data_IF_472530951401
#
_entry.id   IF_472530951401
#
_cell.length_a   1.000
_cell.length_b   1.000
_cell.length_c   1.000
_cell.angle_alpha   90.00
_cell.angle_beta   90.00
_cell.angle_gamma   90.00
#
_symmetry.space_group_name_H-M   'P 1'
#
loop_
_entity.id
_entity.type
_entity.pdbx_description
1 polymer ?
#
# COMPACT_ATOMS: atom_id res chain seq x y z
N UNK A 1 -7.81 4.60 13.88
CA UNK A 1 -7.43 3.38 14.11
C UNK A 1 -6.35 2.69 14.89
N UNK A 2 -5.84 1.82 15.57
CA UNK A 2 -5.79 0.86 16.31
C UNK A 2 -4.49 0.34 15.91
N UNK A 3 -3.70 -0.01 17.04
CA UNK A 3 -2.33 -1.57 16.63
C UNK A 3 -2.80 -2.80 16.97
N UNK A 4 -4.09 -3.31 15.94
CA UNK A 4 -4.18 -4.83 15.88
C UNK A 4 -2.85 -5.11 14.95
N UNK A 5 -2.65 -5.76 15.65
CA UNK A 5 -1.33 -7.14 15.43
C UNK A 5 -1.90 -7.88 14.00
N UNK A 6 -1.83 -7.69 12.57
CA UNK A 6 -1.96 -8.24 11.35
C UNK A 6 -1.67 -9.69 11.13
N UNK A 7 -2.67 -10.35 10.97
CA UNK A 7 -1.59 -12.18 10.53
C UNK A 7 -1.46 -11.82 9.14
N UNK A 8 -0.34 -12.90 8.01
CA UNK A 8 0.20 -12.18 7.42
C UNK A 8 -0.77 -12.05 6.25
N UNK A 9 -1.91 -13.01 6.16
CA UNK A 9 -2.45 -13.01 4.77
C UNK A 9 -3.46 -11.56 5.06
N UNK A 10 -3.77 -11.18 5.85
CA UNK A 10 -4.46 -10.08 6.25
C UNK A 10 -3.87 -8.78 5.67
N UNK A 11 -1.98 -8.80 6.24
CA UNK A 11 -1.47 -7.60 5.46
C UNK A 11 -1.56 -7.61 3.61
N UNK A 12 -1.07 -9.03 3.56
CA UNK A 12 -1.51 -8.77 2.03
C UNK A 12 -2.43 -8.61 1.22
N UNK A 13 -3.89 -8.73 1.98
CA UNK A 13 -5.16 -8.27 1.74
C UNK A 13 -5.22 -7.30 1.41
N UNK A 14 -4.71 -6.29 2.30
CA UNK A 14 -5.03 -5.04 2.73
C UNK A 14 -3.54 -4.15 1.29
N UNK A 15 -2.77 -4.92 1.31
CA UNK A 15 -1.60 -4.29 0.01
C UNK A 15 -2.15 -4.68 -1.24
N UNK A 16 -2.77 -5.51 -1.50
CA UNK A 16 -3.17 -6.03 -2.85
C UNK A 16 -4.48 -5.39 -2.99
N UNK A 17 -5.42 -4.73 -1.85
CA UNK A 17 -6.33 -3.74 -2.33
C UNK A 17 -5.65 -2.61 -2.59
N UNK A 18 -4.97 -2.02 -2.11
CA UNK A 18 -4.16 -1.08 -2.74
C UNK A 18 -3.81 -0.93 -3.85
N UNK A 19 -2.99 -1.68 -4.28
CA UNK A 19 -2.55 -1.96 -5.77
C UNK A 19 -3.70 -1.86 -6.64
N UNK A 20 -4.73 -2.91 -6.35
CA UNK A 20 -5.64 -2.60 -7.32
C UNK A 20 -6.78 -1.34 -7.20
N UNK A 21 -6.48 -0.46 -6.44
CA UNK A 21 -6.87 0.84 -6.25
C UNK A 21 -6.22 1.71 -7.16
N UNK A 22 -5.49 1.76 -6.65
CA UNK A 22 -4.19 2.65 -7.61
C UNK A 22 -4.13 2.38 -9.46
N UNK A 23 -3.72 1.35 -9.34
CA UNK A 23 -3.27 0.49 -10.75
C UNK A 23 -4.59 -0.21 -11.75
N UNK A 24 -5.57 -0.51 -11.25
CA UNK A 24 -6.54 -0.80 -11.17
C UNK A 24 -6.30 -2.73 -11.55
N UNK A 25 -7.21 -3.37 -12.45
CA UNK A 25 -6.85 -5.01 -12.74
C UNK A 25 -6.11 -4.91 -13.86
N UNK A 26 -5.27 -3.76 -14.14
CA UNK A 26 -4.42 -3.79 -15.04
C UNK A 26 -3.00 -3.82 -14.71
N UNK A 27 -1.96 -3.84 -15.93
CA UNK A 27 -0.52 -4.07 -14.91
C UNK A 27 -0.43 -3.04 -13.87
N UNK A 28 0.03 -3.87 -13.09
CA UNK A 28 0.81 -3.28 -11.49
C UNK A 28 2.37 -3.49 -11.54
N UNK A 29 2.86 -2.38 -11.58
CA UNK A 29 4.35 -2.06 -11.92
C UNK A 29 4.69 -2.49 -10.64
N UNK A 30 4.65 -3.14 -9.40
CA UNK A 30 4.92 -3.82 -8.11
C UNK A 30 4.02 -4.17 -7.39
N UNK A 31 5.03 -5.53 -6.52
CA UNK A 31 4.38 -6.38 -5.80
C UNK A 31 4.01 -5.80 -4.54
N UNK A 32 3.24 -6.33 -3.95
CA UNK A 32 2.71 -6.15 -2.43
C UNK A 32 3.65 -6.52 -1.86
N UNK A 33 4.47 -7.45 -1.70
CA UNK A 33 5.62 -7.70 -1.09
C UNK A 33 6.77 -5.98 -0.76
N UNK A 34 6.69 -5.42 -2.00
CA UNK A 34 7.25 -3.99 -2.49
C UNK A 34 6.64 -2.96 -2.09
N UNK A 35 5.36 -3.00 -1.68
CA UNK A 35 4.80 -2.06 -0.76
C UNK A 35 4.53 -2.30 0.48
N UNK A 36 4.53 -3.35 1.06
CA UNK A 36 4.83 -3.47 2.11
C UNK A 36 5.94 -3.28 3.05
N UNK A 37 6.95 -3.23 2.23
CA UNK A 37 8.22 -2.94 2.39
C UNK A 37 8.68 -1.42 3.14
N UNK A 38 8.59 -1.30 4.35
CA UNK A 38 9.05 0.16 4.77
C UNK A 38 10.36 0.64 4.22
N UNK A 39 10.19 1.95 4.29
CA UNK A 39 11.29 2.75 3.62
C UNK A 39 12.73 2.67 4.63
N UNK A 40 12.07 3.01 6.11
CA UNK A 40 13.33 2.25 6.74
C UNK A 40 13.36 1.19 8.18
N UNK A 41 14.11 0.56 8.39
CA UNK A 41 14.38 -0.83 9.21
C UNK A 41 13.44 -0.81 10.35
N UNK A 42 13.76 0.69 10.97
CA UNK A 42 12.72 1.05 12.15
C UNK A 42 11.11 0.88 12.08
N UNK A 43 10.87 0.99 11.09
CA UNK A 43 9.48 1.43 10.96
C UNK A 43 8.86 -0.45 10.40
N UNK A 44 9.04 -1.34 10.78
CA UNK A 44 8.95 -2.86 10.22
C UNK A 44 8.16 -2.87 11.71
N UNK A 45 6.74 -2.21 11.19
CA UNK A 45 5.51 -3.21 12.62
C UNK A 45 4.36 -4.08 11.44
N UNK A 46 4.50 -4.54 12.40
CA UNK A 46 3.00 -6.15 11.97
C UNK A 46 1.37 -5.77 12.29
N UNK A 47 1.48 -4.58 13.01
CA UNK A 47 0.18 -4.12 13.21
C UNK A 47 -0.54 -3.35 12.03
N UNK A 48 -1.95 -3.60 12.33
CA UNK A 48 -2.71 -2.42 10.90
C UNK A 48 -2.20 -1.02 10.68
N UNK A 49 -2.05 -0.66 11.75
CA UNK A 49 -1.43 1.07 11.54
C UNK A 49 -0.12 1.43 10.96
N UNK A 50 0.88 0.09 11.34
CA UNK A 50 1.86 0.12 10.82
C UNK A 50 2.31 -0.02 9.30
N UNK A 51 1.36 -1.08 8.95
CA UNK A 51 1.14 -1.79 7.63
C UNK A 51 0.27 -0.33 7.02
N UNK A 52 -0.83 0.12 7.59
CA UNK A 52 -1.33 1.25 6.56
C UNK A 52 -0.37 2.23 6.16
N UNK A 53 0.54 2.58 7.24
CA UNK A 53 1.35 3.98 7.15
C UNK A 53 2.08 3.53 5.78
N UNK A 54 2.85 2.20 6.00
CA UNK A 54 3.87 1.97 4.76
C UNK A 54 3.23 1.62 4.01
N UNK A 55 2.42 1.19 3.50
CA UNK A 55 1.68 1.09 1.97
C UNK A 55 1.40 2.47 1.85
N UNK A 56 0.80 3.47 2.33
CA UNK A 56 0.82 4.83 2.50
C UNK A 56 1.41 5.67 1.93
N UNK A 57 2.63 5.75 2.87
CA UNK A 57 3.97 6.34 2.00
C UNK A 57 4.55 5.80 0.93
N UNK A 58 4.90 4.22 0.82
CA UNK A 58 5.08 3.69 -0.52
C UNK A 58 3.85 3.89 -1.65
N UNK A 59 3.01 4.03 -1.41
CA UNK A 59 2.34 4.42 -2.88
C UNK A 59 2.27 6.15 -3.21
N UNK A 60 2.53 6.82 -2.12
CA UNK A 60 2.44 8.26 -1.98
C UNK A 60 3.91 9.02 -2.78
N UNK A 61 4.76 8.41 -1.91
CA UNK A 61 6.22 8.91 -2.48
C UNK A 61 6.66 8.09 -3.99
N UNK A 62 6.50 6.85 -4.20
CA UNK A 62 6.41 6.30 -5.01
C UNK A 62 8.43 5.82 -5.43
N UNK A 63 8.65 6.22 -6.57
CA UNK A 63 10.10 5.57 -6.28
C UNK A 63 10.36 3.99 -6.09
N UNK A 64 9.64 3.32 -5.90
CA UNK A 64 9.64 1.32 -5.82
C UNK A 64 10.12 0.85 -7.32
N UNK A 65 11.40 -0.15 -7.15
CA UNK A 65 12.10 -0.30 -8.23
C UNK A 65 10.74 -1.31 -8.53
N UNK A 66 10.37 -1.28 -10.01
CA UNK A 66 9.35 -2.14 -10.64
C UNK A 66 9.67 -2.71 -11.73
N UNK A 67 8.52 -3.11 -12.64
CA UNK A 67 8.95 -3.54 -14.10
C UNK A 67 7.50 -2.97 -15.12
N UNK A 68 7.67 -2.53 -16.16
CA UNK A 68 6.39 -2.01 -16.77
C UNK A 68 5.50 -3.47 -17.43
N UNK A 69 4.49 -3.02 -17.93
CA UNK A 69 3.74 -3.97 -18.83
C UNK A 69 4.64 -4.52 -20.13
N UNK A 70 5.88 -4.12 -20.04
CA UNK A 70 6.63 -4.22 -21.28
C UNK A 70 7.80 -5.30 -20.98
N UNK A 71 8.04 -5.11 -19.54
CA UNK A 71 8.91 -5.61 -18.67
C UNK A 71 10.17 -4.96 -18.33
N UNK A 72 10.24 -3.97 -19.06
CA UNK A 72 11.63 -2.84 -18.78
C UNK A 72 11.05 -2.34 -17.03
N UNK A 73 12.73 -2.44 -16.94
CA UNK A 73 12.66 -1.85 -15.56
C UNK A 73 12.61 -0.23 -15.37
N UNK A 74 11.57 -0.19 -14.38
CA UNK A 74 10.66 1.01 -14.12
C UNK A 74 11.32 1.48 -12.86
N UNK A 75 11.06 2.74 -12.43
CA UNK A 75 10.36 3.57 -10.63
C UNK A 75 9.14 3.61 -10.82
N UNK A 76 8.39 3.47 -9.59
CA UNK A 76 6.93 4.10 -9.83
C UNK A 76 7.39 5.96 -9.37
N UNK A 77 6.08 6.37 -9.80
CA UNK A 77 5.61 8.04 -9.91
C UNK A 77 5.54 8.41 -8.32
N UNK A 78 5.48 9.42 -7.75
CA UNK A 78 5.25 9.78 -6.72
C UNK A 78 4.08 10.51 -7.27
N UNK A 79 2.75 10.68 -6.17
CA UNK A 79 1.51 11.28 -6.18
C UNK A 79 1.71 12.72 -5.75
N UNK A 80 1.95 13.51 -6.64
CA UNK A 80 1.70 15.20 -6.62
C UNK A 80 0.15 15.93 -6.59
N UNK A 81 -0.07 15.42 -7.19
CA UNK A 81 -1.46 15.38 -7.27
C UNK A 81 -2.53 15.67 -5.93
N UNK A 82 -2.88 16.91 -5.46
CA UNK A 82 -3.54 16.72 -4.03
C UNK A 82 -4.91 16.27 -4.04
N UNK A 83 -5.65 16.18 -4.55
CA UNK A 83 -6.65 15.65 -4.91
C UNK A 83 -6.76 13.54 -4.84
N UNK A 84 -5.71 13.60 -5.75
CA UNK A 84 -4.99 12.38 -5.86
C UNK A 84 -4.46 11.41 -4.47
N UNK A 85 -3.74 12.74 -3.90
CA UNK A 85 -3.05 12.16 -2.73
C UNK A 85 -4.62 12.13 -1.73
N UNK A 86 -4.98 12.84 -1.82
CA UNK A 86 -6.92 12.87 -0.18
C UNK A 86 -7.56 11.85 -0.92
N UNK A 87 -7.63 11.39 -2.43
CA UNK A 87 -8.36 10.57 -2.48
C UNK A 87 -8.16 8.72 -2.15
N UNK A 88 -6.63 8.76 -2.31
CA UNK A 88 -5.96 7.46 -1.87
C UNK A 88 -5.70 7.61 -0.44
N UNK A 89 -5.11 8.33 0.10
CA UNK A 89 -5.29 8.46 1.67
C UNK A 89 -6.44 8.24 2.45
N UNK A 90 -8.08 8.25 1.72
CA UNK A 90 -9.03 8.23 2.19
C UNK A 90 -9.42 7.04 1.94
N UNK A 91 -9.10 6.31 0.93
CA UNK A 91 -9.66 5.19 0.29
C UNK A 91 -8.44 3.94 1.15
N UNK A 92 -7.06 3.94 1.29
CA UNK A 92 -6.61 3.08 2.50
C UNK A 92 -7.22 3.15 3.61
N UNK A 93 -7.70 4.06 3.85
CA UNK A 93 -8.21 4.48 5.40
C UNK A 93 -9.57 3.66 5.48
N UNK A 94 -10.31 4.02 4.86
CA UNK A 94 -11.79 3.02 4.19
C UNK A 94 -11.14 1.49 4.12
N UNK A 95 -10.52 1.24 3.81
CA UNK A 95 -9.88 -0.48 3.64
C UNK A 95 -9.21 -0.96 4.82
N UNK A 96 -8.52 -0.05 5.29
CA UNK A 96 -7.70 -0.22 6.82
C UNK A 96 -8.92 -0.87 7.87
N UNK A 97 -10.04 0.24 8.21
CA UNK A 97 -10.79 0.07 9.12
C UNK A 97 -11.92 -0.70 8.78
N UNK A 98 -12.21 -0.98 7.28
CA UNK A 98 -12.93 -2.37 7.08
C UNK A 98 -12.63 -3.50 7.26
N UNK A 99 -10.93 -3.69 7.15
CA UNK A 99 -10.52 -5.03 7.56
C UNK A 99 -10.84 -4.75 9.32
N UNK A 100 -10.21 -4.19 9.74
CA UNK A 100 -10.55 -3.84 11.41
C UNK A 100 -11.79 -4.76 11.72
N UNK A 101 -12.77 -3.96 11.08
CA UNK A 101 -13.99 -4.63 11.25
C UNK A 101 -15.02 -5.71 10.96
N UNK A 102 -13.88 -6.67 9.97
CA UNK A 102 -13.91 -7.85 9.39
C UNK A 102 -13.36 -9.00 10.53
N UNK A 103 -12.46 -8.31 11.25
CA UNK A 103 -11.49 -8.82 12.68
C UNK A 103 -12.15 -9.39 13.68
N UNK A 104 -12.90 -8.56 13.79
CA UNK A 104 -13.39 -8.36 14.97
C UNK A 104 -14.84 -9.41 15.41
#
# INVERSE_FOLDING_TARGET
MQSLVLPPPARQALAQAALTYRYGDEHRPVTTADILTPRRREDYGKDLWSTYQTIQENMLKGGISGRSAKGKRIHTRAIHNIDTDIKLNRALWVMAETLLESLR
#
